data_IF_142015421166
#
_entry.id   IF_142015421166
#
_cell.length_a   1.000
_cell.length_b   1.000
_cell.length_c   1.000
_cell.angle_alpha   90.00
_cell.angle_beta   90.00
_cell.angle_gamma   90.00
#
_symmetry.space_group_name_H-M   'P 1'
#
loop_
_entity.id
_entity.type
_entity.pdbx_description
1 polymer ?
#
# COMPACT_ATOMS: atom_id res chain seq x y z
N UNK A 1 1.73 -7.79 23.83
CA UNK A 1 3.00 -8.54 23.26
C UNK A 1 4.51 -7.64 23.86
N UNK A 2 5.05 -8.45 24.11
CA UNK A 2 6.80 -8.36 24.43
C UNK A 2 7.44 -6.95 23.37
N UNK A 3 7.01 -6.56 22.29
CA UNK A 3 7.72 -5.42 21.54
C UNK A 3 6.90 -4.33 21.97
N UNK A 4 5.71 -4.26 22.62
CA UNK A 4 4.88 -3.18 23.25
C UNK A 4 5.43 -3.32 24.63
N UNK A 5 6.24 -4.18 25.52
CA UNK A 5 6.57 -3.95 26.85
C UNK A 5 8.03 -3.09 26.64
N UNK A 6 8.44 -3.53 25.31
CA UNK A 6 9.74 -2.89 25.13
C UNK A 6 9.45 -1.49 24.84
N UNK A 7 9.09 -1.13 23.67
CA UNK A 7 8.46 -0.09 22.70
C UNK A 7 8.00 0.91 24.20
N UNK A 8 7.38 0.79 25.21
CA UNK A 8 6.64 1.53 26.07
C UNK A 8 8.12 2.15 26.78
N UNK A 9 9.17 1.10 27.26
CA UNK A 9 10.23 1.13 28.28
C UNK A 9 11.39 2.03 27.55
N UNK A 10 11.30 2.04 26.20
CA UNK A 10 12.45 2.59 25.72
C UNK A 10 11.49 4.25 25.21
N UNK A 11 10.19 4.03 25.22
CA UNK A 11 9.70 5.72 24.94
C UNK A 11 9.70 6.24 25.70
N UNK A 12 9.65 5.69 27.64
CA UNK A 12 9.34 5.90 28.62
C UNK A 12 7.91 6.49 28.73
N UNK A 13 6.91 6.74 28.20
CA UNK A 13 5.69 7.13 28.25
C UNK A 13 4.84 5.62 27.56
N UNK A 14 2.95 6.04 27.66
CA UNK A 14 2.23 5.40 26.85
C UNK A 14 2.12 5.64 25.69
N UNK A 15 2.21 4.88 24.71
CA UNK A 15 1.49 4.30 23.14
C UNK A 15 0.60 4.59 23.03
N UNK A 16 0.13 5.54 21.88
CA UNK A 16 -1.11 5.37 21.01
C UNK A 16 -1.16 4.34 20.55
N UNK A 17 -2.18 3.98 19.86
CA UNK A 17 -2.52 2.54 19.24
C UNK A 17 -1.57 2.40 17.72
N UNK A 18 -1.72 3.58 16.96
CA UNK A 18 -1.23 4.06 15.72
C UNK A 18 0.28 3.85 16.02
N UNK A 19 1.20 4.62 17.10
CA UNK A 19 2.69 4.31 17.33
C UNK A 19 3.00 2.88 17.57
N UNK A 20 2.04 2.09 18.36
CA UNK A 20 2.67 0.99 18.32
C UNK A 20 2.76 0.24 16.91
N UNK A 21 1.60 0.84 15.78
CA UNK A 21 2.03 0.16 14.67
C UNK A 21 3.15 0.81 14.01
N UNK A 22 3.18 2.20 14.23
CA UNK A 22 4.41 2.80 13.63
C UNK A 22 5.97 1.95 13.73
N UNK A 23 5.65 2.13 15.47
CA UNK A 23 7.15 1.45 15.72
C UNK A 23 7.37 -0.23 15.53
N UNK A 24 6.03 -1.24 15.52
CA UNK A 24 6.05 -2.60 15.09
C UNK A 24 6.71 -2.38 13.30
N UNK A 25 6.74 -1.77 12.35
CA UNK A 25 7.07 -1.28 11.45
C UNK A 25 7.88 -0.82 10.83
N UNK A 26 9.19 -0.24 12.33
CA UNK A 26 10.28 0.60 11.86
C UNK A 26 11.09 -0.55 10.87
N UNK A 27 12.18 0.00 9.94
CA UNK A 27 12.48 -0.65 8.80
C UNK A 27 13.57 -1.16 9.35
N UNK A 28 14.37 -0.13 10.43
CA UNK A 28 15.60 -1.33 11.05
C UNK A 28 14.70 -1.28 13.44
N UNK A 29 14.59 -2.21 13.52
CA UNK A 29 14.40 -2.01 14.78
C UNK A 29 15.32 -1.70 15.91
N UNK A 30 16.47 -2.08 15.76
CA UNK A 30 17.23 -1.23 16.52
C UNK A 30 16.82 0.29 16.81
N UNK A 31 16.49 1.15 15.74
CA UNK A 31 16.42 2.70 15.94
C UNK A 31 15.27 2.98 16.69
N UNK A 32 14.41 2.11 17.29
CA UNK A 32 13.60 2.43 18.46
C UNK A 32 13.70 3.23 19.26
N UNK A 33 13.58 4.77 19.18
CA UNK A 33 13.61 5.88 19.70
C UNK A 33 12.32 6.83 20.43
N UNK A 34 12.65 7.60 20.77
CA UNK A 34 11.30 8.50 20.89
C UNK A 34 11.71 9.67 19.55
N UNK A 35 10.99 9.67 18.65
CA UNK A 35 10.98 10.72 17.90
C UNK A 35 10.49 12.11 17.83
N UNK A 36 10.73 13.20 17.05
CA UNK A 36 10.36 14.63 16.87
C UNK A 36 9.27 14.38 16.07
N UNK A 37 8.07 14.33 16.46
CA UNK A 37 6.59 14.50 15.56
C UNK A 37 6.66 15.63 14.70
N UNK A 38 6.80 15.53 13.47
CA UNK A 38 6.54 17.06 12.25
C UNK A 38 7.75 17.16 11.92
N UNK A 39 8.87 16.50 12.68
CA UNK A 39 10.11 16.95 12.12
C UNK A 39 11.29 15.93 11.95
N UNK A 40 11.52 14.76 12.42
CA UNK A 40 12.75 13.84 12.03
C UNK A 40 11.96 12.83 11.27
N UNK A 41 12.87 12.16 10.38
CA UNK A 41 12.22 11.12 9.47
C UNK A 41 12.72 9.94 10.10
N UNK A 42 11.88 8.47 9.42
CA UNK A 42 11.89 7.58 10.11
C UNK A 42 11.72 6.29 8.84
N UNK A 43 12.44 5.92 8.69
CA UNK A 43 12.29 4.13 7.39
C UNK A 43 11.51 3.89 8.14
N UNK A 44 10.40 3.00 7.29
CA UNK A 44 9.49 1.60 7.82
C UNK A 44 9.65 0.83 6.70
N UNK A 45 9.05 -0.37 7.25
CA UNK A 45 8.93 -1.20 6.09
C UNK A 45 7.12 -1.43 6.29
N UNK A 46 6.78 -1.27 5.54
CA UNK A 46 4.49 -1.55 5.20
C UNK A 46 4.86 -3.10 4.54
N UNK A 47 3.64 -3.81 5.49
CA UNK A 47 3.45 -4.99 5.17
C UNK A 47 2.54 -5.09 3.85
N UNK A 48 2.50 -4.22 3.25
CA UNK A 48 2.09 -4.63 1.65
C UNK A 48 1.40 -3.22 0.68
N UNK A 49 1.89 -3.46 -0.70
CA UNK A 49 1.44 -2.21 -1.47
C UNK A 49 -0.12 -2.48 -2.22
N UNK A 50 -1.28 -1.54 -2.04
CA UNK A 50 -2.42 -1.64 -3.10
C UNK A 50 -1.85 -0.69 -3.89
N UNK A 51 -2.30 -1.05 -5.34
CA UNK A 51 -2.14 -0.20 -6.83
C UNK A 51 -3.41 -0.16 -7.51
N UNK A 52 -4.05 1.16 -7.44
CA UNK A 52 -5.09 1.18 -8.71
C UNK A 52 -4.04 1.31 -10.07
N UNK A 53 -5.28 1.09 -11.74
CA UNK A 53 -4.81 0.41 -12.22
C UNK A 53 -4.09 1.95 -13.08
N UNK A 54 -4.36 2.86 -13.28
CA UNK A 54 -4.31 4.29 -13.74
C UNK A 54 -2.88 4.43 -13.71
N UNK A 55 -2.27 4.47 -11.82
CA UNK A 55 -1.35 4.87 -11.53
C UNK A 55 -0.22 2.99 -11.23
N UNK A 56 -0.57 2.40 -11.42
CA UNK A 56 0.32 0.84 -11.27
C UNK A 56 0.97 0.93 -12.94
N UNK A 57 0.38 1.55 -13.79
CA UNK A 57 1.52 1.21 -15.35
C UNK A 57 2.75 2.00 -14.75
N UNK A 58 3.10 2.97 -14.42
CA UNK A 58 4.46 3.33 -14.24
C UNK A 58 5.05 3.11 -13.39
N UNK A 59 3.77 2.82 -11.89
CA UNK A 59 4.75 1.73 -10.75
C UNK A 59 5.59 0.34 -11.34
N UNK A 60 4.85 -0.26 -12.06
CA UNK A 60 5.25 -2.03 -12.19
C UNK A 60 6.41 -1.68 -13.72
N UNK A 61 6.51 -0.36 -13.99
CA UNK A 61 7.80 -0.26 -15.61
C UNK A 61 9.10 -0.44 -14.61
N UNK A 62 9.05 1.01 -13.76
CA UNK A 62 9.81 1.00 -12.66
C UNK A 62 10.29 -0.09 -12.26
N UNK A 63 9.60 -0.77 -11.62
CA UNK A 63 9.75 -1.82 -10.59
C UNK A 63 10.57 -3.07 -11.76
N UNK A 64 9.78 -3.39 -12.99
CA UNK A 64 10.56 -3.71 -13.52
C UNK A 64 11.86 -3.74 -14.12
N UNK A 65 12.55 -2.17 -14.24
CA UNK A 65 13.80 -1.96 -14.51
C UNK A 65 14.20 -2.04 -12.74
N UNK A 66 14.18 -2.27 -11.96
CA UNK A 66 14.76 -2.43 -10.97
C UNK A 66 15.55 -3.50 -10.89
N UNK A 67 15.18 -4.70 -11.92
CA UNK A 67 15.65 -6.09 -12.22
C UNK A 67 15.83 -7.38 -11.12
N UNK A 68 14.37 -6.49 -10.21
CA UNK A 68 13.73 -7.50 -9.20
C UNK A 68 12.89 -9.07 -9.93
N UNK A 69 13.54 -10.29 -8.91
CA UNK A 69 12.52 -11.42 -9.33
C UNK A 69 11.46 -11.35 -8.82
N UNK A 70 10.73 -10.85 -7.57
CA UNK A 70 9.51 -10.92 -7.16
C UNK A 70 9.49 -9.66 -6.60
N UNK A 71 8.37 -9.43 -6.20
CA UNK A 71 7.76 -8.13 -5.49
C UNK A 71 8.45 -8.33 -3.21
N UNK A 72 8.94 -7.46 -2.79
CA UNK A 72 9.38 -7.95 -1.02
C UNK A 72 8.11 -7.82 -0.15
N UNK A 73 7.63 -7.43 -0.51
CA UNK A 73 5.73 -7.34 0.23
C UNK A 73 4.93 -7.81 -0.87
N UNK A 74 3.93 -8.52 0.06
CA UNK A 74 2.63 -8.50 -0.66
C UNK A 74 2.09 -7.36 -1.21
N UNK A 75 1.33 -7.73 -2.91
CA UNK A 75 1.03 -5.99 -3.76
C UNK A 75 -0.11 -6.56 -4.64
N UNK A 76 -0.69 -5.66 -4.68
CA UNK A 76 -1.98 -6.40 -5.35
C UNK A 76 -2.72 -4.79 -6.35
N UNK A 77 -2.92 -5.31 -7.61
CA UNK A 77 -3.17 -4.50 -8.62
C UNK A 77 -4.87 -4.61 -8.83
N UNK A 78 -5.33 -3.03 -8.91
CA UNK A 78 -7.05 -2.99 -8.88
C UNK A 78 -7.82 -2.41 -9.74
N UNK A 79 -8.32 -2.40 -10.96
CA UNK A 79 -8.50 -2.57 -12.06
C UNK A 79 -10.08 -1.86 -12.25
N UNK A 80 -10.06 -0.70 -11.74
CA UNK A 80 -11.47 0.25 -11.24
C UNK A 80 -11.30 1.31 -11.58
N UNK A 81 -10.21 2.16 -11.41
CA UNK A 81 -10.21 3.72 -11.47
C UNK A 81 -10.44 4.37 -13.37
N UNK A 82 -10.39 2.97 -14.53
CA UNK A 82 -10.60 3.21 -16.15
C UNK A 82 -11.88 2.97 -16.15
N UNK A 83 -12.71 2.44 -15.39
CA UNK A 83 -14.28 2.41 -15.68
C UNK A 83 -14.77 3.47 -15.55
N UNK A 84 -15.50 4.01 -16.34
CA UNK A 84 -16.28 4.96 -16.42
C UNK A 84 -17.92 4.18 -16.17
N UNK A 85 -18.12 5.21 -14.71
CA UNK A 85 -19.93 5.33 -14.28
C UNK A 85 -20.53 6.08 -15.17
N UNK A 86 -21.34 5.84 -16.02
CA UNK A 86 -22.00 6.88 -17.01
C UNK A 86 -23.02 6.15 -17.72
N UNK A 87 -23.61 5.36 -17.72
CA UNK A 87 -24.55 4.25 -18.18
C UNK A 87 -25.59 3.61 -16.91
N UNK A 88 -24.36 2.64 -16.99
CA UNK A 88 -23.88 1.49 -16.08
C UNK A 88 -23.39 0.49 -16.26
N UNK A 89 -23.37 -0.79 -15.19
CA UNK A 89 -22.14 -1.74 -15.63
C UNK A 89 -22.21 -2.65 -16.83
N UNK A 90 -23.52 -3.36 -16.71
CA UNK A 90 -23.85 -4.18 -18.31
C UNK A 90 -23.08 -3.31 -19.44
N UNK A 91 -23.23 -1.68 -19.54
CA UNK A 91 -22.59 -1.18 -20.54
C UNK A 91 -21.05 -0.77 -20.67
N UNK A 92 -20.74 -0.01 -19.67
CA UNK A 92 -19.61 0.15 -18.97
C UNK A 92 -18.81 -0.35 -18.65
N UNK A 93 -18.77 -1.39 -18.25
CA UNK A 93 -17.58 -2.34 -18.25
C UNK A 93 -17.04 -3.12 -19.49
N UNK A 94 -17.86 -3.87 -20.41
CA UNK A 94 -18.16 -4.43 -21.70
C UNK A 94 -16.60 -2.80 -22.72
N UNK A 95 -17.01 -1.63 -22.70
CA UNK A 95 -16.55 -0.40 -23.00
C UNK A 95 -15.04 -0.61 -22.45
N UNK A 96 -15.18 -0.36 -21.20
CA UNK A 96 -13.73 -0.14 -20.48
C UNK A 96 -12.77 -1.43 -20.85
N UNK A 97 -13.28 -2.71 -20.94
CA UNK A 97 -12.36 -3.98 -21.24
C UNK A 97 -12.37 -3.80 -22.63
N UNK A 98 -12.75 -3.05 -23.19
CA UNK A 98 -12.05 -2.93 -24.72
C UNK A 98 -11.19 -1.90 -25.07
N UNK A 99 -11.66 -0.81 -24.65
CA UNK A 99 -10.75 0.37 -24.71
C UNK A 99 -9.76 0.57 -23.94
N UNK A 100 -9.26 -0.32 -22.66
CA UNK A 100 -8.28 -0.17 -21.78
C UNK A 100 -8.03 -1.85 -21.82
N UNK A 101 -8.10 -2.66 -23.18
CA UNK A 101 -7.60 -3.82 -23.40
C UNK A 101 -6.06 -4.03 -22.84
N UNK A 102 -5.38 -3.18 -23.57
CA UNK A 102 -3.97 -3.05 -23.45
C UNK A 102 -3.62 -3.15 -22.15
N UNK A 103 -3.69 -1.80 -21.34
CA UNK A 103 -3.44 -1.58 -19.83
C UNK A 103 -3.74 -3.01 -19.20
N UNK A 104 -5.00 -3.20 -19.34
CA UNK A 104 -5.50 -4.13 -18.25
C UNK A 104 -4.87 -5.68 -18.46
N UNK A 105 -4.55 -6.16 -20.01
CA UNK A 105 -3.12 -7.30 -20.15
C UNK A 105 -1.69 -7.04 -19.79
N UNK A 106 -1.37 -5.80 -19.65
CA UNK A 106 -0.47 -5.33 -19.12
C UNK A 106 0.17 -5.66 -17.55
N UNK A 107 -0.96 -4.95 -16.79
CA UNK A 107 -1.30 -5.42 -16.04
C UNK A 107 -1.37 -6.69 -15.08
N UNK A 108 -1.98 -7.51 -15.58
CA UNK A 108 -2.50 -9.10 -15.39
C UNK A 108 -0.81 -9.47 -15.56
N UNK A 109 -0.47 -9.90 -17.06
CA UNK A 109 1.04 -10.49 -17.26
C UNK A 109 2.42 -10.01 -16.40
N UNK A 110 2.25 -8.59 -15.69
CA UNK A 110 2.94 -8.50 -14.74
C UNK A 110 2.91 -9.02 -13.33
N UNK A 111 1.49 -8.61 -13.16
CA UNK A 111 1.54 -9.06 -11.99
C UNK A 111 1.24 -10.67 -11.59
N UNK A 112 1.01 -11.54 -12.87
CA UNK A 112 1.50 -13.00 -13.34
C UNK A 112 3.19 -13.43 -12.89
N UNK A 113 3.86 -12.56 -13.26
CA UNK A 113 5.50 -12.93 -13.28
C UNK A 113 5.87 -12.22 -11.85
N UNK A 114 5.47 -11.66 -11.33
CA UNK A 114 6.10 -11.09 -10.03
C UNK A 114 5.18 -11.73 -9.10
N UNK A 115 4.22 -12.46 -9.37
CA UNK A 115 3.37 -12.94 -7.76
C UNK A 115 2.59 -11.47 -6.84
N UNK A 116 1.91 -11.18 -7.80
CA UNK A 116 1.25 -9.83 -7.81
C UNK A 116 -0.26 -10.54 -7.73
N UNK A 117 -1.21 -9.75 -6.55
CA UNK A 117 -2.48 -10.44 -6.65
C UNK A 117 -3.17 -9.41 -7.70
N UNK A 118 -3.89 -9.60 -8.70
CA UNK A 118 -4.73 -8.26 -9.88
C UNK A 118 -6.15 -9.28 -9.76
N UNK A 119 -6.48 -8.09 -9.46
CA UNK A 119 -8.36 -7.98 -9.65
C UNK A 119 -8.57 -6.96 -10.81
N UNK A 120 -9.35 -7.91 -11.57
CA UNK A 120 -9.28 -6.75 -13.07
C UNK A 120 -10.62 -6.59 -13.04
N UNK A 121 -11.21 -6.03 -14.43
CA UNK A 121 -12.30 -4.80 -14.22
C UNK A 121 -13.77 -5.49 -13.65
N UNK A 122 -14.32 -4.96 -12.63
CA UNK A 122 -15.46 -5.25 -12.09
C UNK A 122 -15.07 -6.18 -10.69
N UNK A 123 -14.19 -6.68 -10.59
CA UNK A 123 -14.03 -6.86 -9.54
C UNK A 123 -14.52 -6.30 -8.00
N UNK A 124 -14.59 -4.92 -8.26
CA UNK A 124 -15.03 -3.96 -7.10
C UNK A 124 -13.91 -3.22 -7.10
N UNK A 125 -14.63 -1.75 -6.27
CA UNK A 125 -13.66 -0.81 -5.59
C UNK A 125 -12.23 -1.12 -4.99
N UNK A 126 -11.54 -0.67 -5.12
CA UNK A 126 -9.52 -1.17 -4.47
C UNK A 126 -9.65 -0.60 -3.08
N UNK A 127 -10.39 0.26 -2.54
CA UNK A 127 -10.74 0.42 -1.28
C UNK A 127 -11.32 -0.16 -0.14
N UNK A 128 -12.70 -0.77 -1.25
CA UNK A 128 -13.55 -2.03 -0.56
C UNK A 128 -13.15 -3.26 -0.67
N UNK A 129 -12.17 -3.67 -1.74
CA UNK A 129 -11.44 -5.10 -2.02
C UNK A 129 -10.60 -5.00 -1.02
N UNK A 130 -9.58 -4.01 -0.44
CA UNK A 130 -8.26 -4.12 0.24
C UNK A 130 -9.44 -4.32 1.87
N UNK A 131 -10.37 -3.61 2.16
CA UNK A 131 -10.64 -3.26 3.49
C UNK A 131 -11.17 -4.94 3.89
N UNK A 132 -12.03 -5.53 2.65
CA UNK A 132 -12.66 -7.22 3.17
C UNK A 132 -11.50 -8.12 3.08
N UNK A 133 -10.64 -7.99 1.71
CA UNK A 133 -9.48 -9.02 1.71
C UNK A 133 -8.32 -8.95 2.17
N UNK A 134 -7.94 -7.77 2.96
CA UNK A 134 -6.54 -7.82 2.87
C UNK A 134 -6.20 -6.92 4.42
N UNK A 135 -7.20 -6.08 4.66
CA UNK A 135 -6.83 -5.37 5.96
C UNK A 135 -6.73 -5.72 7.04
N UNK A 136 -6.03 -5.57 8.44
CA UNK A 136 -6.20 -6.37 9.45
C UNK A 136 -5.61 -5.84 10.52
N UNK A 137 -6.05 -5.96 11.89
CA UNK A 137 -5.22 -4.86 12.87
C UNK A 137 -4.06 -4.78 12.81
N UNK A 138 -3.17 -3.79 13.51
CA UNK A 138 -1.77 -3.82 13.40
C UNK A 138 -0.79 -3.54 12.15
N UNK A 139 -1.82 -3.64 11.39
CA UNK A 139 -0.93 -3.75 9.82
C UNK A 139 -0.39 -2.21 9.40
N UNK A 140 0.33 -2.01 8.32
CA UNK A 140 0.75 -1.17 7.43
C UNK A 140 0.55 -1.31 6.74
N UNK A 141 0.21 -0.16 5.55
CA UNK A 141 0.21 -0.55 4.22
C UNK A 141 0.68 1.17 3.53
N UNK A 142 0.57 1.22 2.14
CA UNK A 142 0.89 2.11 1.53
C UNK A 142 -0.09 1.97 0.16
N UNK A 143 -0.50 2.79 -0.26
CA UNK A 143 -1.32 2.62 -2.14
C UNK A 143 -1.40 3.55 -2.58
N UNK A 144 -0.66 3.48 -3.96
CA UNK A 144 -1.26 4.80 -5.13
C UNK A 144 -2.61 5.63 -5.37
N UNK A 145 -3.22 5.59 -4.21
CA UNK A 145 -4.39 6.20 -4.48
C UNK A 145 -4.45 6.85 -3.00
N UNK A 146 -5.21 7.64 -3.12
CA UNK A 146 -5.71 9.01 -1.80
C UNK A 146 -6.39 8.44 -0.65
N UNK A 147 -7.32 7.47 -1.62
CA UNK A 147 -8.20 7.28 -0.34
C UNK A 147 -7.56 5.93 0.37
N UNK A 148 -6.39 4.89 0.05
CA UNK A 148 -5.73 4.17 0.87
C UNK A 148 -5.87 4.16 2.48
N UNK A 149 -6.01 5.39 3.29
CA UNK A 149 -6.63 5.30 4.64
C UNK A 149 -7.94 4.66 5.00
N UNK A 150 -8.95 4.29 3.72
CA UNK A 150 -9.47 3.32 4.25
C UNK A 150 -9.71 2.40 4.99
N UNK A 151 -8.24 1.30 4.34
CA UNK A 151 -8.08 0.48 5.63
C UNK A 151 -7.90 0.64 7.05
N UNK A 152 -7.92 1.78 7.27
CA UNK A 152 -7.61 2.12 8.87
C UNK A 152 -8.55 2.00 9.52
N UNK A 153 -10.20 1.76 9.03
CA UNK A 153 -11.41 0.93 9.25
C UNK A 153 -11.06 -0.43 9.80
N UNK A 154 -10.02 -0.61 9.80
CA UNK A 154 -9.66 -2.15 10.23
C UNK A 154 -8.40 -2.25 10.85
N UNK A 155 -8.57 -1.20 11.66
CA UNK A 155 -7.35 -0.67 12.47
C UNK A 155 -5.79 -1.25 11.90
N UNK A 156 -5.61 -0.86 10.48
CA UNK A 156 -4.11 -0.67 9.90
C UNK A 156 -3.89 0.88 9.97
N UNK A 157 -2.52 1.35 10.18
CA UNK A 157 -1.70 2.42 9.15
C UNK A 157 -1.80 2.32 7.80
N UNK A 158 -2.44 2.93 7.04
CA UNK A 158 -2.53 3.30 5.94
C UNK A 158 -2.75 4.45 5.39
N UNK A 159 -1.06 4.45 4.27
CA UNK A 159 -1.07 5.91 3.42
C UNK A 159 -1.28 5.96 2.14
N UNK A 160 -1.71 6.96 1.54
CA UNK A 160 -1.40 7.16 0.18
C UNK A 160 -0.17 8.03 0.10
N UNK A 161 0.45 6.67 -1.14
CA UNK A 161 1.83 7.91 -2.27
C UNK A 161 1.58 7.75 -3.28
N UNK A 162 2.54 8.36 -3.66
CA UNK A 162 3.01 8.54 -5.08
C UNK A 162 3.80 7.07 -5.41
N UNK A 163 3.44 6.83 -7.18
CA UNK A 163 4.47 5.92 -7.46
C UNK A 163 5.71 5.69 -7.03
N UNK A 164 6.46 6.10 -6.81
CA UNK A 164 8.15 5.77 -6.38
C UNK A 164 8.13 5.44 -4.97
N UNK A 165 7.52 6.15 -4.01
CA UNK A 165 7.41 5.67 -2.67
C UNK A 165 6.80 3.96 -2.81
N UNK A 166 5.49 3.66 -3.94
CA UNK A 166 5.21 2.11 -3.68
C UNK A 166 6.22 1.21 -4.35
N UNK A 167 7.17 2.08 -5.41
CA UNK A 167 8.15 1.06 -5.71
C UNK A 167 9.49 0.48 -5.23
N UNK A 168 9.83 2.11 -3.99
CA UNK A 168 10.51 1.65 -3.12
C UNK A 168 10.20 0.40 -2.21
N UNK A 169 8.81 0.22 -2.10
CA UNK A 169 8.47 -0.74 -1.19
C UNK A 169 8.54 -2.02 -1.43
N UNK A 170 7.85 -2.33 -3.19
CA UNK A 170 8.06 -3.16 -3.44
C UNK A 170 9.24 -3.66 -3.90
N UNK A 171 10.72 -3.29 -4.00
CA UNK A 171 11.99 -3.59 -4.35
C UNK A 171 12.17 -4.02 -2.83
N UNK A 172 11.89 -3.45 -2.00
CA UNK A 172 12.48 -3.79 -0.38
C UNK A 172 13.47 -2.48 0.26
N UNK A 173 13.37 -1.36 -0.63
CA UNK A 173 13.95 -0.24 0.00
C UNK A 173 12.86 -0.10 1.14
N UNK A 174 13.43 1.14 2.08
CA UNK A 174 13.12 1.74 3.27
C UNK A 174 12.18 2.66 2.83
N UNK A 175 11.21 3.02 3.16
CA UNK A 175 10.13 3.53 2.85
C UNK A 175 10.02 5.07 4.00
N UNK A 176 10.37 5.58 3.74
CA UNK A 176 11.03 7.12 4.43
C UNK A 176 9.67 7.58 4.78
N UNK A 177 9.29 8.38 5.93
CA UNK A 177 7.82 9.08 6.51
C UNK A 177 8.72 10.18 7.05
N UNK A 178 7.97 11.13 7.75
CA UNK A 178 8.45 12.61 8.93
C UNK A 178 7.38 11.75 9.29
N UNK A 179 8.01 11.50 11.03
CA UNK A 179 6.99 11.24 11.98
C UNK A 179 5.91 11.75 12.48
N UNK A 180 4.81 10.99 11.83
CA UNK A 180 3.76 11.89 12.11
C UNK A 180 2.55 12.52 12.98
N UNK A 181 2.30 13.45 13.20
CA UNK A 181 1.59 14.36 14.24
C UNK A 181 -0.15 13.27 14.15
N UNK A 182 -0.23 12.88 15.49
CA UNK A 182 -1.51 12.09 15.92
C UNK A 182 -2.18 13.29 16.15
N UNK A 183 -3.75 13.18 15.66
CA UNK A 183 -4.52 14.30 16.12
C UNK A 183 -5.74 13.63 16.56
#
# INVERSE_FOLDING_TARGET
SEMCIRDRATVKRPLTYAEKVLFAHLFDPTQLRPYKRGVEYVDFRPNRVAMQDATAQMALLQFMNAGKDKVAVPASVHCDHLIRADVGATQDLPEACKTNKEVYDFLKSVSQKYHIGFWGPGAGIIHQVVLENYAFPGGMMVGTDSHTPNAGGLGMVAVGVGGADAVDVLTGQPWELKMPRLI
#
